data_IF_317840335440
#
_entry.id   IF_317840335440
#
_cell.length_a   1.000
_cell.length_b   1.000
_cell.length_c   1.000
_cell.angle_alpha   90.00
_cell.angle_beta   90.00
_cell.angle_gamma   90.00
#
_symmetry.space_group_name_H-M   'P 1'
#
loop_
_entity.id
_entity.type
_entity.pdbx_description
1 polymer ?
#
# COMPACT_ATOMS: atom_id res chain seq x y z
N UNK A 1 -5.44 8.45 14.24
CA UNK A 1 -4.41 7.17 13.63
C UNK A 1 -3.29 6.95 12.65
N UNK A 2 -3.13 8.08 11.94
CA UNK A 2 -1.92 7.97 11.11
C UNK A 2 -1.23 9.09 11.35
N UNK A 3 -0.15 9.35 11.83
CA UNK A 3 0.99 10.39 11.96
C UNK A 3 1.36 10.57 11.37
N UNK A 4 1.87 11.91 11.14
CA UNK A 4 2.99 12.28 9.71
C UNK A 4 4.06 13.08 10.24
N UNK A 5 4.88 12.95 9.78
CA UNK A 5 6.22 13.50 10.13
C UNK A 5 7.26 14.03 8.61
N UNK A 6 8.03 15.02 9.34
CA UNK A 6 8.96 15.33 8.16
C UNK A 6 10.22 15.03 9.10
N UNK A 7 11.26 14.04 7.90
CA UNK A 7 12.36 14.01 8.34
C UNK A 7 13.51 14.15 6.89
N UNK A 8 13.51 15.91 7.07
CA UNK A 8 14.32 16.00 5.20
C UNK A 8 13.44 15.91 4.15
N UNK A 9 13.88 15.31 3.23
CA UNK A 9 12.99 15.42 2.56
C UNK A 9 12.17 14.13 2.24
N UNK A 10 11.79 13.51 3.54
CA UNK A 10 11.33 12.07 3.56
C UNK A 10 9.85 12.58 4.67
N UNK A 11 9.19 12.67 4.14
CA UNK A 11 7.83 12.39 4.70
C UNK A 11 7.56 10.55 5.30
N UNK A 12 7.93 10.86 6.94
CA UNK A 12 7.32 9.52 7.36
C UNK A 12 5.86 9.56 7.87
N UNK A 13 5.24 8.49 7.18
CA UNK A 13 3.84 8.47 7.49
C UNK A 13 3.71 6.93 8.84
N UNK A 14 3.01 7.49 9.73
CA UNK A 14 2.66 6.12 10.43
C UNK A 14 1.48 5.56 11.19
N UNK A 15 1.38 4.32 10.86
CA UNK A 15 -0.05 3.85 10.92
C UNK A 15 0.61 3.32 12.04
N UNK A 16 -0.89 3.73 13.24
CA UNK A 16 -1.11 4.19 14.34
C UNK A 16 -2.09 3.74 15.34
N UNK A 17 -2.92 2.77 14.45
CA UNK A 17 -4.54 1.94 14.76
C UNK A 17 -3.91 0.90 15.33
N UNK A 18 -3.55 0.15 16.25
CA UNK A 18 -3.13 -1.09 16.74
C UNK A 18 -2.34 -2.06 15.62
N UNK A 19 -4.28 -3.23 15.35
CA UNK A 19 -3.33 -4.14 13.87
C UNK A 19 -4.02 -3.31 12.85
N UNK A 20 -3.88 -1.96 12.26
CA UNK A 20 -4.18 -1.07 11.31
C UNK A 20 -5.40 -1.83 10.41
N UNK A 21 -6.25 -1.83 11.05
CA UNK A 21 -7.71 -2.84 10.34
C UNK A 21 -8.22 -1.30 9.64
N UNK A 22 -8.82 -1.46 7.96
CA UNK A 22 -9.18 -0.55 7.58
C UNK A 22 -10.40 -0.17 8.52
N UNK A 23 -11.27 0.91 8.17
CA UNK A 23 -12.71 1.01 8.18
C UNK A 23 -12.27 2.50 7.33
N UNK A 24 -13.11 3.02 7.28
CA UNK A 24 -13.54 4.35 6.21
C UNK A 24 -12.74 5.49 6.91
N UNK A 25 -12.99 5.57 8.51
CA UNK A 25 -12.01 6.78 9.09
C UNK A 25 -10.64 6.47 9.09
N UNK A 26 -10.26 5.51 8.93
CA UNK A 26 -8.96 5.23 8.73
C UNK A 26 -8.40 5.62 7.18
N UNK A 27 -8.90 4.86 6.69
CA UNK A 27 -9.27 5.49 5.04
C UNK A 27 -8.85 7.18 4.80
N UNK A 28 -9.72 8.09 5.73
CA UNK A 28 -9.92 8.97 5.17
C UNK A 28 -8.67 10.04 6.13
N UNK A 29 -7.88 9.74 6.93
CA UNK A 29 -7.21 9.76 7.95
C UNK A 29 -6.10 9.33 7.27
N UNK A 30 -5.58 8.67 6.52
CA UNK A 30 -4.43 8.00 5.75
C UNK A 30 -4.31 9.68 4.03
N UNK A 31 -5.87 9.51 3.48
CA UNK A 31 -5.69 10.44 2.26
C UNK A 31 -5.18 11.46 2.90
N UNK A 32 -5.82 12.02 3.94
CA UNK A 32 -5.45 13.50 4.51
C UNK A 32 -4.08 13.96 5.25
N UNK A 33 -3.54 12.82 5.34
CA UNK A 33 -1.98 12.85 5.18
C UNK A 33 -0.78 12.85 3.64
N UNK A 34 -2.01 12.20 2.79
CA UNK A 34 -1.36 12.31 1.30
C UNK A 34 -1.24 14.07 1.12
N UNK A 35 -2.86 13.95 1.60
CA UNK A 35 -2.81 15.99 1.06
C UNK A 35 -1.60 16.77 1.47
N UNK A 36 -1.15 16.65 2.42
CA UNK A 36 0.12 17.34 3.32
C UNK A 36 1.16 17.25 2.33
N UNK A 37 1.46 15.58 1.92
CA UNK A 37 2.76 14.72 0.94
C UNK A 37 2.71 16.14 -0.19
N UNK A 38 1.27 15.71 -1.03
CA UNK A 38 1.17 16.80 -2.09
C UNK A 38 1.32 17.92 -2.32
N UNK A 39 1.09 18.63 -0.64
CA UNK A 39 1.04 20.26 -1.00
C UNK A 39 2.20 20.53 -0.29
N UNK A 40 3.95 19.94 -0.32
CA UNK A 40 4.56 20.18 -0.03
C UNK A 40 5.44 20.09 -1.09
N UNK A 41 6.83 21.38 -1.30
CA UNK A 41 7.32 21.65 -2.47
C UNK A 41 8.76 20.83 -2.68
N UNK A 42 9.01 21.00 -3.72
CA UNK A 42 10.31 20.18 -3.69
C UNK A 42 10.67 18.57 -3.69
N UNK A 43 11.77 18.55 -3.44
CA UNK A 43 12.17 16.77 -3.75
C UNK A 43 11.52 16.25 -2.36
N UNK A 44 10.71 15.01 -2.74
CA UNK A 44 10.55 14.34 -1.34
C UNK A 44 10.33 12.99 -2.14
N UNK A 45 10.17 11.84 -1.00
CA UNK A 45 9.55 10.71 -0.79
C UNK A 45 9.22 10.38 0.01
N UNK A 46 7.99 9.58 -0.27
CA UNK A 46 6.69 8.87 1.34
C UNK A 46 7.43 7.76 1.62
N UNK A 47 7.56 7.63 2.84
CA UNK A 47 7.93 6.09 3.86
C UNK A 47 6.58 6.30 4.73
N UNK A 48 5.99 4.89 4.52
CA UNK A 48 4.40 4.14 5.29
C UNK A 48 5.22 3.35 6.21
N UNK A 49 4.98 3.66 7.74
CA UNK A 49 5.45 2.44 8.15
C UNK A 49 4.20 2.23 9.42
N UNK A 50 4.19 1.04 10.22
CA UNK A 50 3.71 0.84 11.08
C UNK A 50 4.08 0.77 12.87
N UNK A 51 3.44 1.60 13.61
CA UNK A 51 3.93 1.72 15.14
C UNK A 51 3.35 0.31 16.01
N UNK A 52 2.30 -0.86 15.51
CA UNK A 52 2.62 -2.07 15.87
C UNK A 52 3.72 -2.72 15.71
N UNK A 53 4.07 -3.42 16.42
CA UNK A 53 5.48 -4.47 16.27
C UNK A 53 4.80 -6.09 14.98
N UNK A 54 3.78 -6.32 15.13
CA UNK A 54 3.16 -7.48 14.50
C UNK A 54 2.56 -6.92 13.46
N UNK A 55 1.78 -6.01 13.26
CA UNK A 55 1.07 -5.97 11.97
C UNK A 55 1.63 -4.98 11.04
N UNK A 56 2.29 -4.88 10.04
CA UNK A 56 1.96 -3.86 8.90
C UNK A 56 0.23 -2.79 8.54
N UNK A 57 -0.44 -3.96 8.42
CA UNK A 57 -2.09 -4.13 8.60
C UNK A 57 -2.61 -5.33 8.49
N UNK A 58 -3.82 -5.61 9.32
CA UNK A 58 -4.60 -6.64 9.14
C UNK A 58 -5.63 -6.62 8.89
N UNK A 59 -5.71 -5.71 7.19
CA UNK A 59 -6.72 -5.69 6.57
C UNK A 59 -8.28 -4.86 6.64
N UNK A 60 -9.06 -5.70 5.86
CA UNK A 60 -10.59 -4.65 6.05
C UNK A 60 -10.68 -5.33 8.43
N UNK A 61 -11.56 -4.52 9.10
CA UNK A 61 -11.75 -4.41 10.18
C UNK A 61 -13.50 -5.17 9.80
N UNK A 62 -13.32 -6.88 9.83
CA UNK A 62 -14.42 -7.25 9.81
C UNK A 62 -15.16 -7.44 11.00
N UNK A 63 -14.87 -7.23 12.39
CA UNK A 63 -15.75 -6.85 13.63
C UNK A 63 -16.40 -5.41 12.84
N UNK A 64 -16.20 -4.11 12.71
CA UNK A 64 -16.62 -3.30 11.80
C UNK A 64 -17.68 -3.71 10.68
N UNK A 65 -16.96 -4.51 9.44
CA UNK A 65 -17.73 -4.91 8.85
C UNK A 65 -19.21 -5.76 9.03
N UNK A 66 -19.45 -6.81 9.61
CA UNK A 66 -19.97 -7.66 9.92
C UNK A 66 -21.00 -7.45 10.82
N UNK A 67 -21.35 -6.37 11.56
CA UNK A 67 -22.33 -6.02 12.65
C UNK A 67 -21.79 -5.69 14.21
N UNK A 68 -20.26 -5.39 14.50
CA UNK A 68 -19.93 -5.29 15.46
C UNK A 68 -20.54 -3.31 15.99
N UNK A 69 -20.37 -3.41 17.55
CA UNK A 69 -20.03 -1.64 17.76
C UNK A 69 -20.06 -1.23 17.41
N UNK A 70 -20.52 0.26 16.95
CA UNK A 70 -19.69 1.12 15.92
C UNK A 70 -18.34 2.01 16.47
N UNK A 71 -17.36 1.57 16.01
CA UNK A 71 -16.00 2.45 15.96
C UNK A 71 -16.81 3.25 14.46
N UNK A 72 -16.94 4.84 14.55
CA UNK A 72 -17.22 5.65 13.73
C UNK A 72 -16.55 5.40 12.14
N UNK A 73 -17.61 5.26 11.38
CA UNK A 73 -17.14 5.47 10.08
C UNK A 73 -18.45 4.74 8.95
N UNK A 74 -18.83 5.34 7.35
CA UNK A 74 -19.73 4.69 7.03
C UNK A 74 -19.37 3.81 5.66
N UNK A 75 -20.00 2.34 6.04
CA UNK A 75 -19.89 1.23 5.54
C UNK A 75 -19.79 1.52 4.12
N UNK A 76 -21.35 2.10 3.76
CA UNK A 76 -21.39 1.86 1.99
C UNK A 76 -20.50 2.64 1.38
N UNK A 77 -19.71 3.43 1.61
CA UNK A 77 -18.40 4.21 1.09
C UNK A 77 -17.25 3.65 1.16
N UNK A 78 -17.09 2.28 1.64
CA UNK A 78 -15.81 1.86 2.20
C UNK A 78 -15.20 1.39 0.67
N UNK A 79 -15.61 0.50 -0.40
CA UNK A 79 -15.04 0.03 -1.20
C UNK A 79 -14.56 1.48 -1.91
N UNK A 80 -15.28 2.12 -2.33
CA UNK A 80 -14.58 2.75 -3.41
C UNK A 80 -13.82 3.51 -2.51
N UNK A 81 -14.16 4.76 -1.44
CA UNK A 81 -12.90 5.23 -0.83
C UNK A 81 -11.45 4.40 -0.57
N UNK A 82 -11.85 3.18 -0.14
CA UNK A 82 -10.67 2.31 -0.13
C UNK A 82 -9.86 2.49 -1.18
N UNK A 83 -10.41 2.00 -2.59
CA UNK A 83 -9.81 1.49 -4.02
C UNK A 83 -9.26 3.08 -4.29
N UNK A 84 -10.13 4.57 -4.24
CA UNK A 84 -9.92 5.75 -4.36
C UNK A 84 -8.49 5.87 -3.86
N UNK A 85 -8.55 5.43 -2.57
CA UNK A 85 -6.95 6.07 -1.81
C UNK A 85 -6.09 5.17 -2.71
N UNK A 86 -6.09 3.98 -2.87
CA UNK A 86 -5.16 2.82 -3.30
C UNK A 86 -4.59 3.55 -4.65
N UNK A 87 -5.48 4.14 -6.01
CA UNK A 87 -5.52 4.82 -6.75
C UNK A 87 -4.60 5.81 -7.10
N UNK A 88 -4.59 6.77 -5.91
CA UNK A 88 -4.19 8.21 -5.61
C UNK A 88 -2.70 7.66 -5.21
N UNK A 89 -2.81 6.83 -4.32
CA UNK A 89 -1.04 6.20 -3.71
C UNK A 89 -0.61 5.73 -4.85
N UNK A 90 -0.85 5.12 -5.98
CA UNK A 90 0.12 4.57 -7.32
C UNK A 90 0.16 5.06 -8.09
N UNK A 91 -0.07 6.76 -7.73
CA UNK A 91 -0.50 7.54 -8.74
C UNK A 91 0.46 9.43 -8.55
N UNK A 92 0.82 8.88 -6.84
CA UNK A 92 1.17 9.81 -6.05
C UNK A 92 2.72 10.11 -6.77
N UNK A 93 2.59 11.99 -6.44
CA UNK A 93 3.74 12.48 -7.25
C UNK A 93 5.12 12.59 -6.90
N UNK A 94 5.40 11.50 -6.24
CA UNK A 94 6.45 11.75 -4.86
C UNK A 94 6.98 9.73 -5.06
N UNK A 95 8.39 9.24 -5.10
CA UNK A 95 8.16 7.66 -4.68
C UNK A 95 7.76 7.89 -3.23
N UNK A 96 6.97 6.22 -3.08
CA UNK A 96 6.67 5.56 -2.05
C UNK A 96 7.28 4.43 -1.64
N UNK A 97 7.84 4.55 -0.67
CA UNK A 97 8.60 2.99 0.47
C UNK A 97 7.72 2.69 1.31
N UNK A 98 7.36 1.54 1.72
CA UNK A 98 7.07 0.93 2.84
C UNK A 98 7.84 0.35 3.25
N UNK A 99 8.04 -0.10 5.11
CA UNK A 99 7.99 -0.86 6.30
C UNK A 99 7.29 -2.03 6.42
N UNK A 100 7.30 -2.87 5.53
CA UNK A 100 6.08 -4.16 6.07
C UNK A 100 6.92 -5.37 7.16
N UNK A 101 7.01 -4.49 8.58
CA UNK A 101 7.50 -5.42 9.62
C UNK A 101 7.16 -6.09 10.58
N UNK A 102 5.68 -6.45 9.63
CA UNK A 102 4.96 -7.48 10.43
C UNK A 102 4.38 -8.34 9.37
N UNK A 103 2.67 -8.48 9.82
CA UNK A 103 1.66 -9.12 9.13
C UNK A 103 1.06 -7.98 7.87
N UNK A 104 0.87 -7.92 6.90
CA UNK A 104 0.17 -7.40 5.83
C UNK A 104 -0.74 -8.24 5.55
N UNK A 105 -2.41 -8.20 5.56
CA UNK A 105 -3.32 -9.13 5.03
C UNK A 105 -4.67 -8.58 4.06
N UNK A 106 -4.69 -9.04 3.10
CA UNK A 106 -6.08 -8.63 2.22
C UNK A 106 -6.05 -6.91 2.19
N UNK A 107 -6.69 -6.17 2.60
CA UNK A 107 -6.52 -4.88 2.12
C UNK A 107 -5.11 -4.05 2.62
N UNK A 108 -4.35 -4.48 4.10
CA UNK A 108 -3.42 -4.15 4.21
C UNK A 108 -1.90 -4.98 3.35
N UNK A 109 -1.93 -6.01 2.84
CA UNK A 109 -1.17 -6.53 1.44
C UNK A 109 -1.32 -5.53 0.32
N UNK A 110 -2.34 -5.06 -0.29
CA UNK A 110 -2.98 -4.48 -1.11
C UNK A 110 -2.24 -2.61 -1.33
N UNK A 111 -2.48 -2.47 0.05
CA UNK A 111 -1.67 -1.04 0.58
C UNK A 111 -0.57 -0.91 -0.04
N UNK A 112 0.29 -2.44 0.85
CA UNK A 112 1.73 -2.68 0.75
C UNK A 112 2.15 -2.23 -0.70
N UNK A 113 1.61 -3.15 -1.87
CA UNK A 113 1.79 -3.41 -3.52
C UNK A 113 0.95 -1.48 -4.11
N UNK A 114 0.45 -1.22 -2.91
CA UNK A 114 0.25 0.56 -3.82
C UNK A 114 1.62 1.48 -3.66
N UNK A 115 2.49 1.04 -3.02
CA UNK A 115 3.91 1.29 -2.95
C UNK A 115 4.69 1.08 -4.24
N UNK A 116 5.76 1.74 -3.94
CA UNK A 116 6.72 1.76 -5.39
C UNK A 116 7.69 0.77 -4.76
N UNK A 117 8.14 0.94 -3.26
CA UNK A 117 8.78 -0.62 -2.92
C UNK A 117 8.25 -0.40 -1.72
N UNK A 118 8.56 -1.95 -1.67
CA UNK A 118 8.29 -2.62 0.02
C UNK A 118 9.75 -3.14 0.54
N UNK A 119 9.95 -3.13 1.47
CA UNK A 119 11.08 -3.72 2.48
C UNK A 119 10.77 -4.37 3.53
N UNK A 120 10.61 -5.64 3.87
CA UNK A 120 9.94 -6.48 4.67
C UNK A 120 10.66 -6.79 5.70
N UNK A 121 10.69 -7.19 6.83
CA UNK A 121 11.07 -7.92 7.85
C UNK A 121 11.40 -9.01 7.57
N UNK A 122 12.51 -9.83 7.31
CA UNK A 122 13.74 -11.01 7.01
C UNK A 122 12.90 -12.06 7.85
N UNK A 123 12.40 -12.45 9.21
CA UNK A 123 12.21 -13.60 10.00
C UNK A 123 11.07 -13.57 10.01
N UNK A 124 9.84 -12.69 10.09
CA UNK A 124 8.66 -12.96 10.67
C UNK A 124 7.98 -11.75 10.06
N UNK A 125 6.38 -12.27 9.83
CA UNK A 125 5.22 -11.58 8.93
C UNK A 125 5.02 -12.34 7.58
N UNK A 126 4.23 -11.91 7.29
CA UNK A 126 3.68 -12.74 5.75
C UNK A 126 2.99 -10.95 5.18
N UNK A 127 2.99 -11.01 3.73
CA UNK A 127 1.88 -10.67 2.85
C UNK A 127 1.06 -11.42 2.13
N UNK A 128 -0.13 -11.30 2.37
CA UNK A 128 -1.05 -12.07 1.71
C UNK A 128 -2.38 -11.64 1.12
N UNK A 129 -3.12 -11.71 0.52
CA UNK A 129 -4.43 -11.82 -0.12
C UNK A 129 -5.31 -13.50 0.43
N UNK A 130 -5.89 -13.43 1.20
CA UNK A 130 -6.26 -14.49 2.18
C UNK A 130 -8.19 -14.15 1.88
N UNK A 131 -8.45 -13.29 1.01
CA UNK A 131 -9.97 -13.43 0.79
C UNK A 131 -10.71 -14.95 0.82
N UNK A 132 -9.69 -15.39 -0.33
CA UNK A 132 -10.31 -16.69 -0.80
C UNK A 132 -10.72 -17.70 0.71
N UNK A 133 -9.62 -17.57 1.39
CA UNK A 133 -9.57 -18.15 2.61
C UNK A 133 -11.04 -17.94 3.44
N UNK A 134 -11.21 -16.76 3.33
CA UNK A 134 -12.47 -16.01 4.13
C UNK A 134 -13.67 -16.02 3.07
N UNK A 135 -13.69 -16.85 1.81
CA UNK A 135 -14.87 -16.85 1.18
C UNK A 135 -14.98 -16.18 0.11
N UNK A 136 -14.54 -14.54 0.31
CA UNK A 136 -14.66 -13.59 -0.28
C UNK A 136 -13.78 -13.67 -1.69
N UNK A 137 -14.08 -13.17 -2.81
CA UNK A 137 -13.84 -12.61 -4.20
C UNK A 137 -13.13 -11.20 -4.53
N UNK A 138 -11.75 -11.16 -4.58
CA UNK A 138 -11.06 -10.14 -4.65
C UNK A 138 -11.61 -9.45 -5.62
N UNK A 139 -11.64 -8.01 -5.72
CA UNK A 139 -12.41 -7.13 -6.47
C UNK A 139 -11.90 -6.85 -7.42
N UNK A 140 -12.31 -6.53 -8.89
CA UNK A 140 -11.52 -6.32 -10.08
C UNK A 140 -10.04 -5.53 -10.41
N UNK A 141 -10.73 -4.44 -9.79
CA UNK A 141 -9.63 -3.23 -9.70
C UNK A 141 -8.56 -3.90 -8.40
N UNK A 142 -8.90 -4.63 -7.13
CA UNK A 142 -7.43 -5.15 -6.64
C UNK A 142 -6.87 -6.34 -7.04
N UNK A 143 -7.45 -7.11 -8.71
CA UNK A 143 -6.78 -7.73 -9.38
C UNK A 143 -6.02 -7.22 -10.46
N UNK A 144 -6.51 -5.74 -10.84
CA UNK A 144 -5.96 -5.18 -11.57
C UNK A 144 -4.42 -4.26 -11.42
N UNK A 145 -4.73 -4.24 -10.17
CA UNK A 145 -3.37 -3.87 -9.06
C UNK A 145 -2.37 -4.88 -9.04
N UNK A 146 -2.62 -5.83 -8.67
CA UNK A 146 -2.08 -7.02 -8.50
C UNK A 146 -1.01 -7.49 -10.03
N UNK A 147 -2.06 -7.56 -10.66
CA UNK A 147 -1.64 -8.02 -11.73
C UNK A 147 0.21 -7.24 -12.65
N UNK A 148 -0.31 -6.04 -11.85
CA UNK A 148 0.86 -4.44 -12.36
C UNK A 148 2.16 -4.71 -11.27
N UNK A 149 1.88 -4.96 -10.47
CA UNK A 149 2.32 -4.92 -9.31
C UNK A 149 3.62 -6.52 -8.88
N UNK A 150 2.72 -7.26 -9.57
CA UNK A 150 3.65 -8.58 -8.89
C UNK A 150 3.63 -9.36 -10.14
N UNK A 151 5.35 -10.12 -10.22
CA UNK A 151 5.46 -10.95 -11.44
C UNK A 151 3.93 -11.86 -11.55
N UNK A 152 3.78 -12.45 -12.81
CA UNK A 152 2.67 -13.50 -13.26
C UNK A 152 2.69 -14.28 -12.11
N UNK A 153 3.99 -15.25 -11.97
CA UNK A 153 4.03 -16.83 -11.24
C UNK A 153 3.40 -15.91 -9.62
N UNK A 154 4.10 -15.00 -9.22
CA UNK A 154 3.89 -14.40 -7.59
C UNK A 154 2.10 -14.03 -7.62
N UNK A 155 1.81 -13.47 -8.66
CA UNK A 155 0.18 -13.04 -8.96
C UNK A 155 -0.70 -14.01 -8.68
N UNK A 156 -0.67 -15.01 -9.68
CA UNK A 156 -1.46 -16.53 -9.10
C UNK A 156 -1.20 -16.66 -8.26
N UNK A 157 -0.48 -17.50 -7.49
CA UNK A 157 0.04 -17.60 -6.54
C UNK A 157 -0.76 -17.18 -5.41
N UNK A 158 -0.58 -15.89 -5.39
CA UNK A 158 -1.28 -15.01 -4.40
C UNK A 158 -3.22 -14.67 -4.87
N UNK A 159 -3.55 -14.85 -5.74
CA UNK A 159 -5.02 -14.52 -5.94
C UNK A 159 -5.38 -15.89 -5.60
N UNK A 160 -4.83 -17.06 -6.80
CA UNK A 160 -5.54 -18.67 -5.70
C UNK A 160 -5.44 -19.67 -4.92
N UNK A 161 -4.00 -19.21 -4.57
CA UNK A 161 -3.68 -20.12 -3.67
C UNK A 161 -3.23 -19.58 -1.98
N UNK A 162 -3.76 -17.95 -2.08
CA UNK A 162 -3.52 -17.60 -1.12
C UNK A 162 -1.96 -17.25 -0.60
N UNK A 163 -1.39 -17.72 -1.45
CA UNK A 163 0.33 -17.81 -0.68
C UNK A 163 0.53 -16.62 0.19
N UNK A 164 0.79 -17.28 1.47
CA UNK A 164 2.17 -16.42 2.61
C UNK A 164 3.15 -16.20 2.36
N UNK A 165 3.83 -14.91 1.65
CA UNK A 165 5.09 -14.32 1.35
C UNK A 165 5.32 -13.77 2.76
N UNK A 166 6.92 -14.70 2.79
CA UNK A 166 7.71 -14.50 4.01
C UNK A 166 8.94 -14.02 3.79
N UNK A 167 9.72 -13.14 4.02
CA UNK A 167 10.84 -12.40 3.21
C UNK A 167 11.78 -12.89 2.78
N UNK A 168 12.44 -14.51 3.23
CA UNK A 168 13.13 -14.52 1.52
C UNK A 168 12.45 -14.72 0.57
N UNK A 169 11.43 -15.76 0.39
CA UNK A 169 10.17 -16.38 -0.32
C UNK A 169 9.93 -15.04 -0.80
N UNK A 170 9.62 -13.69 -0.04
CA UNK A 170 8.96 -12.77 -0.89
C UNK A 170 9.66 -11.62 -1.67
N UNK A 171 11.07 -12.09 -1.50
CA UNK A 171 12.21 -10.93 -2.28
C UNK A 171 12.23 -12.23 -3.49
N UNK A 172 12.88 -13.66 -3.44
CA UNK A 172 12.51 -14.62 -4.62
C UNK A 172 11.87 -14.38 -5.71
N UNK A 173 10.67 -14.36 -5.27
CA UNK A 173 9.35 -13.80 -5.94
C UNK A 173 8.96 -12.35 -6.28
N UNK A 174 9.99 -11.30 -6.20
CA UNK A 174 9.54 -10.23 -6.61
C UNK A 174 8.59 -9.20 -5.70
N UNK A 175 7.79 -10.15 -4.88
CA UNK A 175 7.09 -9.46 -4.18
C UNK A 175 7.22 -8.08 -3.27
N UNK A 176 8.45 -8.20 -2.65
CA UNK A 176 9.31 -7.12 -2.13
C UNK A 176 10.27 -6.99 -2.89
N UNK A 177 11.05 -5.40 -2.43
CA UNK A 177 12.34 -5.57 -3.10
C UNK A 177 13.67 -5.70 -2.17
N UNK A 178 13.31 -5.62 -0.94
CA UNK A 178 14.63 -5.97 0.06
C UNK A 178 13.94 -6.62 1.19
N UNK A 179 15.12 -7.13 2.14
CA UNK A 179 14.49 -7.61 3.73
C UNK A 179 15.43 -7.11 4.31
N UNK A 180 14.99 -6.47 5.91
CA UNK A 180 15.70 -6.19 6.84
C UNK A 180 15.65 -6.81 8.05
N UNK A 181 16.20 -6.47 9.38
CA UNK A 181 16.02 -7.30 10.98
C UNK A 181 14.78 -6.15 11.27
N UNK A 182 14.16 -6.83 12.45
CA UNK A 182 13.12 -5.82 12.60
C UNK A 182 13.79 -4.48 13.14
N UNK A 183 15.17 -4.13 14.14
CA UNK A 183 15.34 -3.23 14.35
C UNK A 183 16.17 -2.35 13.57
N UNK A 184 16.64 -3.12 11.96
CA UNK A 184 17.13 -1.84 11.37
C UNK A 184 15.98 -1.76 9.89
N UNK A 185 15.07 -2.15 9.69
CA UNK A 185 13.95 -2.23 8.76
C UNK A 185 13.37 -0.75 8.52
N UNK A 186 12.71 -0.13 9.72
CA UNK A 186 12.69 1.50 9.47
C UNK A 186 13.90 1.90 9.11
N UNK A 187 15.28 2.28 9.63
CA UNK A 187 16.40 3.08 9.02
C UNK A 187 16.44 2.78 7.51
N UNK A 188 16.94 1.31 7.15
CA UNK A 188 16.91 1.02 5.61
C UNK A 188 15.70 1.48 4.72
N UNK A 189 14.55 1.79 5.77
CA UNK A 189 13.15 2.39 4.23
C UNK A 189 13.66 3.24 4.33
N UNK A 190 13.88 4.13 5.25
CA UNK A 190 14.08 5.68 5.52
C UNK A 190 15.24 5.76 4.47
N UNK A 191 16.34 5.42 4.88
CA UNK A 191 17.68 5.52 3.57
C UNK A 191 17.01 5.62 2.25
N UNK A 192 16.18 4.33 2.21
CA UNK A 192 15.75 3.83 0.42
C UNK A 192 14.69 5.09 -0.12
N UNK A 193 14.29 5.70 0.64
CA UNK A 193 12.95 6.96 1.03
C UNK A 193 14.02 7.75 0.21
N UNK A 194 14.97 8.39 1.17
CA UNK A 194 15.99 9.58 1.05
C UNK A 194 16.63 9.38 -0.33
N UNK A 195 17.62 7.94 -0.76
CA UNK A 195 18.09 7.63 -2.47
C UNK A 195 16.72 8.22 -3.35
N UNK A 196 15.54 7.77 -3.15
CA UNK A 196 14.41 7.90 -4.27
C UNK A 196 14.11 9.48 -4.18
N UNK A 197 13.66 10.36 -2.97
CA UNK A 197 13.40 11.37 -2.99
C UNK A 197 13.81 12.71 -4.23
N UNK A 198 15.00 12.54 -4.31
CA UNK A 198 15.38 12.90 -5.89
C UNK A 198 15.52 13.29 -7.73
N UNK A 199 14.34 12.00 -6.98
CA UNK A 199 13.83 11.69 -8.33
C UNK A 199 12.52 12.55 -8.39
N UNK A 200 12.01 13.01 -7.67
CA UNK A 200 10.79 13.94 -7.44
C UNK A 200 11.32 15.71 -7.54
N UNK A 201 12.63 15.80 -7.99
CA UNK A 201 12.77 16.96 -8.74
C UNK A 201 11.86 17.81 -9.42
N UNK A 202 11.47 16.50 -10.18
CA UNK A 202 10.15 17.11 -11.06
C UNK A 202 8.91 15.95 -11.08
N UNK A 203 7.77 16.17 -10.17
CA UNK A 203 6.98 15.73 -9.58
C UNK A 203 6.02 15.43 -10.55
N UNK A 204 5.57 16.73 -11.15
CA UNK A 204 5.00 16.69 -12.42
C UNK A 204 5.53 14.87 -13.50
N UNK A 205 6.65 15.11 -13.64
CA UNK A 205 7.31 14.04 -14.48
C UNK A 205 6.96 12.70 -13.92
N UNK A 206 7.01 12.74 -12.38
CA UNK A 206 6.97 11.44 -11.67
C UNK A 206 5.26 11.12 -11.63
N UNK A 207 4.55 11.97 -11.83
CA UNK A 207 3.02 11.65 -11.88
C UNK A 207 3.17 11.27 -13.04
N UNK A 208 3.24 12.02 -14.17
CA UNK A 208 3.12 11.65 -15.66
C UNK A 208 3.26 9.79 -15.98
N UNK A 209 4.39 9.44 -15.40
CA UNK A 209 4.93 8.42 -15.61
C UNK A 209 4.43 7.08 -14.95
N UNK A 210 3.56 7.33 -13.54
CA UNK A 210 3.09 6.70 -12.91
C UNK A 210 1.59 6.89 -13.81
N UNK A 211 0.67 7.98 -14.33
CA UNK A 211 0.11 7.95 -14.92
C UNK A 211 -0.62 6.73 -16.02
N UNK A 212 1.21 6.95 -17.10
CA UNK A 212 0.99 6.16 -18.11
C UNK A 212 0.98 4.84 -17.75
N UNK A 213 1.56 4.82 -16.85
CA UNK A 213 1.55 2.79 -16.18
C UNK A 213 0.56 2.39 -15.41
N UNK A 214 -0.30 3.33 -14.76
CA UNK A 214 -1.59 3.23 -14.08
C UNK A 214 -3.07 3.52 -14.35
N UNK A 215 -2.57 5.27 -14.87
CA UNK A 215 -3.64 5.89 -15.43
C UNK A 215 -5.06 5.41 -16.75
N UNK A 216 -5.82 6.19 -16.73
CA UNK A 216 -6.73 5.87 -17.77
C UNK A 216 -6.83 5.48 -18.54
N UNK A 217 -4.89 5.91 -19.73
CA UNK A 217 -4.55 5.54 -20.88
C UNK A 217 -3.68 5.11 -20.94
N UNK A 218 -3.42 4.04 -19.54
CA UNK A 218 -2.34 2.89 -19.65
C UNK A 218 -1.86 2.41 -20.89
N UNK A 219 -0.44 2.40 -20.69
CA UNK A 219 0.44 1.97 -22.10
C UNK A 219 0.05 0.13 -22.13
N UNK A 220 -0.11 -0.52 -21.55
CA UNK A 220 -0.03 -2.18 -20.87
C UNK A 220 -1.14 -2.71 -20.36
N UNK A 221 -1.45 -3.58 -21.31
CA UNK A 221 -2.60 -5.06 -21.13
C UNK A 221 -3.98 -5.02 -20.81
N UNK A 222 -4.82 -3.61 -21.48
CA UNK A 222 -5.94 -3.39 -20.85
C UNK A 222 -6.23 -2.06 -21.14
N UNK A 223 -7.67 -1.76 -21.32
CA UNK A 223 -8.08 -0.44 -22.07
C UNK A 223 -8.07 0.65 -20.92
N UNK A 224 -8.36 0.08 -19.88
CA UNK A 224 -7.59 1.14 -18.61
C UNK A 224 -7.17 0.35 -17.21
N UNK A 225 -5.63 1.45 -17.10
CA UNK A 225 -4.74 1.24 -16.30
C UNK A 225 -5.55 0.58 -14.67
N UNK A 226 -4.75 0.16 -13.70
CA UNK A 226 -5.08 0.19 -12.60
C UNK A 226 -5.32 1.39 -11.54
N UNK A 227 -4.81 2.46 -11.69
CA UNK A 227 -5.44 4.03 -10.80
C UNK A 227 -6.67 4.06 -11.42
N UNK A 228 -6.90 3.82 -12.91
CA UNK A 228 -8.37 4.11 -13.09
C UNK A 228 -9.22 3.26 -12.69
N UNK A 229 -9.25 1.89 -12.75
CA UNK A 229 -10.02 1.26 -12.39
C UNK A 229 -10.23 0.82 -10.58
N UNK A 230 -9.04 1.48 -9.92
CA UNK A 230 -9.78 1.47 -8.14
C UNK A 230 -10.13 2.67 -8.20
N UNK A 231 -9.61 4.28 -8.86
CA UNK A 231 -10.50 5.03 -8.62
C UNK A 231 -12.17 4.76 -8.70
N UNK A 232 -12.68 4.16 -10.48
CA UNK A 232 -14.00 4.22 -10.40
C UNK A 232 -14.53 2.90 -9.95
N UNK A 233 -13.92 2.14 -8.93
CA UNK A 233 -14.42 0.52 -8.21
C UNK A 233 -15.72 1.23 -7.85
N UNK A 234 -16.85 0.39 -8.35
CA UNK A 234 -18.18 1.04 -7.83
C UNK A 234 -18.63 -0.18 -6.70
#
# INVERSE_FOLDING_TARGET
MIELEQDGEVFVLTMAAGENRWNTTFVREFDAALDQVAASSGPAALLTRSADAKFFSNGLDLAWAGYGEQPPGDRNVFGAEFMALAGRLITLEVPTVCAVNGHGFGAGFMIALSHDERLMRADRGYLCANEIELGMTIPDAELALFRHKLPAAAFHQSVLLARRWGGADAVAAGVVQATASFDDLGNRALERARQLAPLARNRDAVRTMKERLYGENAVLNSPHGAAWLLQHAG
#
